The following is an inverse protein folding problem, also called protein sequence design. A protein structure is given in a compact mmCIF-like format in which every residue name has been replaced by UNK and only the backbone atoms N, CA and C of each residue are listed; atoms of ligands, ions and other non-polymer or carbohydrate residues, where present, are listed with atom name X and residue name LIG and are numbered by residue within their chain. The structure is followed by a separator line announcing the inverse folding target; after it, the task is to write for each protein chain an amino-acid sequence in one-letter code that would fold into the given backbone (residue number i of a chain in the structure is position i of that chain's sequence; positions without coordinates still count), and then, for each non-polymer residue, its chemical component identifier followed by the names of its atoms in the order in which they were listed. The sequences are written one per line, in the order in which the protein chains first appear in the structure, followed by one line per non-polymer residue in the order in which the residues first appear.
data_IF_777208293915
#
_entry.id   IF_777208293915
#
_cell.length_a   1.000
_cell.length_b   1.000
_cell.length_c   1.000
_cell.angle_alpha   90.00
_cell.angle_beta   90.00
_cell.angle_gamma   90.00
#
_symmetry.space_group_name_H-M   'P 1'
#
loop_
_entity.id
_entity.type
_entity.pdbx_description
1 polymer ?
#
# COMPACT_ATOMS: atom_id res chain seq x y z
N UNK A 1 61.39 -54.29 10.32
CA UNK A 1 61.55 -52.87 10.83
C UNK A 1 62.93 -52.22 11.25
N UNK A 2 63.04 -51.21 11.02
CA UNK A 2 64.58 -51.14 11.28
C UNK A 2 64.71 -49.54 12.25
N UNK A 3 65.55 -49.59 13.26
CA UNK A 3 65.83 -48.22 14.11
C UNK A 3 67.25 -48.17 14.41
N UNK A 4 67.23 -46.25 13.77
CA UNK A 4 68.65 -46.20 13.85
C UNK A 4 69.30 -44.41 14.28
N UNK A 5 69.88 -43.66 14.05
CA UNK A 5 70.16 -42.69 14.19
C UNK A 5 69.19 -41.82 12.95
N UNK A 6 68.66 -42.32 12.27
CA UNK A 6 67.40 -41.53 11.58
C UNK A 6 65.90 -41.84 12.50
N UNK A 7 65.46 -43.09 12.94
CA UNK A 7 64.56 -43.06 13.52
C UNK A 7 63.91 -44.65 13.34
N UNK A 8 62.58 -44.53 13.44
CA UNK A 8 61.61 -45.76 12.95
C UNK A 8 61.21 -45.86 11.37
N UNK A 9 61.70 -47.26 11.32
CA UNK A 9 61.29 -47.06 9.79
C UNK A 9 60.54 -48.90 9.09
N UNK A 10 59.70 -49.26 8.33
CA UNK A 10 58.96 -50.46 8.11
C UNK A 10 59.81 -50.60 7.07
N UNK A 11 60.76 -51.59 6.73
CA UNK A 11 61.42 -52.15 6.05
C UNK A 11 60.75 -53.71 5.34
N UNK A 12 61.67 -54.18 4.05
CA UNK A 12 61.43 -55.22 3.97
C UNK A 12 62.72 -56.42 4.44
N UNK A 13 62.75 -57.33 3.52
CA UNK A 13 63.77 -58.49 4.48
C UNK A 13 64.73 -58.20 4.10
N UNK A 14 65.24 -57.13 2.93
CA UNK A 14 66.12 -56.63 2.29
C UNK A 14 67.31 -55.52 3.16
N UNK A 15 66.26 -54.90 3.72
CA UNK A 15 66.33 -53.54 4.73
C UNK A 15 66.01 -52.58 4.24
N UNK A 16 65.26 -52.37 2.64
CA UNK A 16 64.94 -51.30 1.49
C UNK A 16 63.36 -50.56 2.23
N UNK A 17 63.52 -49.15 2.33
CA UNK A 17 62.21 -49.03 3.23
C UNK A 17 61.12 -49.30 2.09
N UNK A 18 59.95 -49.77 3.49
CA UNK A 18 58.18 -50.29 2.33
C UNK A 18 57.84 -48.61 1.81
N UNK A 19 57.66 -48.84 0.60
CA UNK A 19 56.83 -47.35 0.59
C UNK A 19 55.74 -47.47 0.97
N UNK A 20 55.15 -46.24 1.68
CA UNK A 20 53.52 -45.89 1.99
C UNK A 20 53.22 -46.51 3.44
N UNK A 21 54.45 -46.76 3.99
CA UNK A 21 54.88 -47.61 5.27
C UNK A 21 54.68 -46.05 6.44
N UNK A 22 54.25 -46.25 7.54
CA UNK A 22 54.65 -45.23 8.78
C UNK A 22 56.11 -45.31 9.10
N UNK A 23 56.68 -43.97 9.40
CA UNK A 23 58.21 -43.70 10.09
C UNK A 23 57.76 -42.70 11.38
N UNK A 24 58.67 -42.64 11.97
CA UNK A 24 59.25 -42.01 13.79
C UNK A 24 60.53 -41.64 13.29
N UNK A 25 60.82 -40.13 12.83
CA UNK A 25 62.28 -39.36 12.68
C UNK A 25 62.68 -38.05 13.59
N UNK A 26 63.93 -37.42 13.65
CA UNK A 26 63.67 -36.30 14.26
C UNK A 26 62.87 -35.32 13.39
N UNK A 27 62.51 -35.30 12.12
CA UNK A 27 61.63 -34.38 11.88
C UNK A 27 59.94 -34.71 12.12
N UNK A 28 59.38 -35.56 12.88
CA UNK A 28 58.39 -36.02 13.10
C UNK A 28 57.76 -37.24 12.46
N UNK A 29 56.65 -37.69 12.96
CA UNK A 29 55.78 -38.63 12.70
C UNK A 29 55.08 -38.46 11.06
N UNK A 30 55.43 -39.62 9.94
CA UNK A 30 54.68 -39.75 9.30
C UNK A 30 53.85 -40.96 8.94
N UNK A 31 52.24 -41.03 8.92
CA UNK A 31 51.78 -42.20 8.77
C UNK A 31 51.64 -42.67 7.13
N UNK A 32 52.40 -42.22 6.70
CA UNK A 32 52.50 -43.24 5.48
C UNK A 32 51.62 -42.89 4.28
N UNK A 33 50.48 -42.30 4.39
CA UNK A 33 49.24 -42.32 3.48
C UNK A 33 48.17 -43.59 4.62
N UNK A 34 48.68 -44.33 5.45
CA UNK A 34 47.66 -44.83 6.36
C UNK A 34 46.83 -43.76 7.36
N UNK A 35 45.38 -44.54 7.62
CA UNK A 35 44.46 -43.84 8.59
C UNK A 35 45.57 -44.32 10.55
N UNK A 36 45.47 -43.04 11.17
CA UNK A 36 45.82 -43.31 12.42
C UNK A 36 44.14 -43.39 13.48
N UNK A 37 44.37 -44.27 13.42
CA UNK A 37 43.37 -45.02 14.51
C UNK A 37 43.28 -44.95 15.74
N UNK A 38 41.86 -45.37 16.74
CA UNK A 38 41.84 -45.31 18.31
C UNK A 38 42.84 -43.69 18.40
N UNK A 39 42.33 -42.75 18.27
CA UNK A 39 42.92 -41.67 19.09
C UNK A 39 41.71 -40.76 19.47
N UNK A 40 42.39 -41.29 20.78
CA UNK A 40 41.11 -40.50 21.58
C UNK A 40 40.60 -38.98 21.18
N UNK A 41 39.66 -38.27 21.83
CA UNK A 41 39.20 -36.87 21.21
C UNK A 41 40.44 -36.04 22.48
N UNK A 42 40.90 -35.44 21.39
CA UNK A 42 42.19 -34.70 21.69
C UNK A 42 41.30 -33.32 22.46
N UNK A 43 41.76 -32.60 23.35
CA UNK A 43 41.73 -30.96 23.43
C UNK A 43 41.47 -30.06 22.84
N UNK A 44 40.22 -29.06 22.60
CA UNK A 44 39.56 -28.38 21.45
C UNK A 44 40.10 -26.97 22.36
N UNK A 45 40.50 -26.24 22.89
CA UNK A 45 41.50 -25.21 23.28
C UNK A 45 41.97 -24.05 22.46
N UNK A 46 42.60 -22.78 23.26
CA UNK A 46 43.38 -22.02 22.40
C UNK A 46 44.99 -22.31 22.19
N UNK A 47 45.21 -23.44 22.86
CA UNK A 47 46.62 -23.36 23.60
C UNK A 47 46.89 -25.09 23.34
N UNK A 48 45.66 -25.67 22.60
CA UNK A 48 45.74 -27.39 22.37
C UNK A 48 46.58 -27.48 20.93
N UNK A 49 47.29 -28.49 21.37
CA UNK A 49 48.63 -29.18 20.91
C UNK A 49 48.15 -30.94 20.60
N UNK A 50 46.69 -31.21 20.75
CA UNK A 50 46.33 -32.51 20.85
C UNK A 50 45.99 -32.93 19.08
N UNK A 51 46.19 -34.29 18.95
CA UNK A 51 45.23 -34.38 17.67
C UNK A 51 43.93 -34.52 17.53
N UNK A 52 42.91 -33.97 16.93
CA UNK A 52 41.51 -34.16 16.83
C UNK A 52 41.76 -35.45 15.95
N UNK A 53 40.08 -36.12 16.27
CA UNK A 53 39.95 -37.05 15.57
C UNK A 53 38.69 -36.63 14.95
N UNK A 54 38.08 -37.79 14.05
CA UNK A 54 36.69 -37.59 13.07
C UNK A 54 35.33 -37.52 14.02
N UNK A 55 35.36 -38.05 15.32
CA UNK A 55 33.75 -37.37 15.81
C UNK A 55 34.04 -35.69 16.46
N UNK A 56 34.95 -34.63 16.34
CA UNK A 56 35.40 -33.88 16.39
C UNK A 56 34.98 -32.83 15.60
N UNK A 57 35.82 -33.48 14.77
CA UNK A 57 35.59 -32.82 13.20
C UNK A 57 33.75 -32.98 12.64
N UNK A 58 33.10 -34.07 12.59
CA UNK A 58 31.59 -34.51 12.45
C UNK A 58 30.60 -33.84 13.35
N UNK A 59 31.36 -33.43 15.02
CA UNK A 59 30.03 -32.22 15.87
C UNK A 59 30.19 -31.00 14.73
N UNK A 60 31.88 -30.71 14.44
CA UNK A 60 31.40 -29.26 13.53
C UNK A 60 30.98 -29.22 12.78
N UNK A 61 30.96 -30.13 11.63
CA UNK A 61 29.79 -29.84 10.48
C UNK A 61 28.25 -30.56 10.56
N UNK A 62 28.26 -30.72 11.72
CA UNK A 62 26.88 -31.04 12.04
C UNK A 62 26.40 -29.51 12.79
N UNK A 63 27.08 -28.41 12.77
CA UNK A 63 27.05 -27.07 13.55
C UNK A 63 26.67 -26.28 12.16
N UNK A 64 27.73 -26.83 11.05
CA UNK A 64 27.91 -25.81 10.42
C UNK A 64 26.91 -25.93 9.31
N UNK A 65 26.42 -27.06 9.21
CA UNK A 65 25.53 -27.96 8.47
C UNK A 65 23.75 -27.31 8.70
N UNK A 66 23.41 -26.57 10.00
CA UNK A 66 22.17 -26.42 10.11
C UNK A 66 21.75 -25.48 9.67
N UNK A 67 22.23 -24.23 9.27
CA UNK A 67 21.41 -23.21 8.73
C UNK A 67 21.02 -22.30 9.67
N UNK A 68 19.69 -21.69 8.79
CA UNK A 68 18.28 -20.96 10.30
C UNK A 68 17.31 -21.09 9.58
N UNK A 69 16.40 -20.79 10.74
CA UNK A 69 15.18 -21.08 10.42
C UNK A 69 14.32 -19.75 10.32
N UNK A 70 13.75 -19.54 8.70
CA UNK A 70 12.68 -18.77 8.81
C UNK A 70 11.39 -18.68 8.88
N UNK A 71 10.45 -17.62 9.14
CA UNK A 71 8.92 -17.78 9.93
C UNK A 71 8.82 -16.40 9.44
N UNK A 72 7.30 -16.39 8.75
CA UNK A 72 7.04 -14.85 8.33
C UNK A 72 5.88 -14.73 9.23
N UNK A 73 5.36 -13.47 9.52
CA UNK A 73 3.78 -12.58 9.98
C UNK A 73 4.00 -13.81 11.80
N UNK A 74 4.96 -14.03 12.37
CA UNK A 74 5.27 -14.86 13.73
C UNK A 74 4.64 -15.99 13.53
N UNK A 75 4.45 -16.43 12.38
CA UNK A 75 3.47 -18.19 12.30
C UNK A 75 4.54 -19.22 12.14
N UNK A 76 4.17 -20.05 13.20
CA UNK A 76 5.51 -21.05 13.39
C UNK A 76 4.80 -22.30 12.54
N UNK A 77 3.92 -22.55 11.87
CA UNK A 77 3.96 -23.38 10.74
C UNK A 77 4.22 -23.01 9.62
N UNK A 78 4.85 -21.49 9.04
CA UNK A 78 5.37 -21.22 8.19
C UNK A 78 7.15 -21.44 8.50
N UNK A 79 7.42 -22.45 9.17
CA UNK A 79 8.55 -21.92 9.64
C UNK A 79 9.68 -24.01 8.28
N UNK A 80 10.57 -22.42 7.94
CA UNK A 80 11.66 -22.97 7.03
C UNK A 80 12.59 -23.21 7.46
N UNK A 81 13.53 -24.06 7.14
CA UNK A 81 14.66 -24.41 7.07
C UNK A 81 15.53 -23.76 5.90
N UNK A 82 16.25 -22.12 5.82
CA UNK A 82 17.43 -22.05 5.02
C UNK A 82 18.49 -22.73 5.37
N UNK A 83 19.05 -24.01 4.28
CA UNK A 83 20.64 -24.52 3.87
C UNK A 83 21.58 -23.28 4.18
N UNK A 84 22.75 -23.66 4.58
CA UNK A 84 23.75 -23.46 4.78
C UNK A 84 24.16 -22.92 3.20
N UNK A 85 24.53 -21.51 2.36
CA UNK A 85 24.32 -21.02 0.84
C UNK A 85 23.01 -21.17 -0.02
N UNK A 86 21.93 -21.43 1.40
CA UNK A 86 20.39 -21.40 0.80
C UNK A 86 20.41 -19.71 0.31
N UNK A 87 19.11 -19.28 -0.17
CA UNK A 87 19.02 -17.90 -0.33
C UNK A 87 17.30 -17.67 -0.12
N UNK A 88 16.91 -16.52 0.69
CA UNK A 88 15.83 -16.61 0.63
C UNK A 88 15.39 -15.23 -0.17
N UNK A 89 14.39 -15.19 -1.05
CA UNK A 89 13.98 -13.87 -2.10
C UNK A 89 13.00 -13.61 -1.39
N UNK A 90 12.91 -12.09 -0.91
CA UNK A 90 11.88 -11.48 -0.71
C UNK A 90 11.42 -10.19 -1.85
N UNK A 91 10.47 -11.13 -2.55
CA UNK A 91 9.69 -10.40 -3.69
C UNK A 91 8.61 -9.79 -3.44
N UNK A 92 8.10 -8.91 -4.26
CA UNK A 92 6.50 -8.57 -4.28
C UNK A 92 5.91 -8.12 -5.88
N UNK A 93 5.09 -9.11 -5.97
CA UNK A 93 4.58 -9.61 -7.29
C UNK A 93 3.47 -8.29 -7.59
N UNK A 94 2.98 -7.19 -6.61
CA UNK A 94 2.07 -6.62 -6.81
C UNK A 94 2.72 -5.51 -7.22
N UNK A 95 4.00 -5.41 -7.28
CA UNK A 95 4.57 -3.59 -7.24
C UNK A 95 4.10 -3.19 -6.12
N UNK A 96 3.20 -3.12 -5.23
CA UNK A 96 3.07 -2.05 -4.27
C UNK A 96 4.43 -1.65 -3.38
N UNK A 97 5.32 -2.64 -3.17
CA UNK A 97 6.81 -2.28 -2.47
C UNK A 97 7.77 -1.99 -3.16
N UNK A 98 8.63 -1.34 -2.81
CA UNK A 98 9.92 -1.34 -3.70
C UNK A 98 11.01 -1.92 -2.67
N UNK A 99 11.66 -2.76 -3.00
CA UNK A 99 12.47 -3.88 -2.34
C UNK A 99 13.92 -3.84 -2.61
N UNK A 100 14.67 -2.91 -1.86
CA UNK A 100 16.21 -3.05 -2.21
C UNK A 100 17.07 -3.82 -1.53
N UNK A 101 18.03 -3.67 -1.56
CA UNK A 101 19.34 -4.68 -0.49
C UNK A 101 20.85 -4.23 -0.45
N UNK A 102 21.04 -3.78 0.39
CA UNK A 102 22.60 -3.05 0.56
C UNK A 102 23.57 -4.07 1.58
N UNK A 103 24.41 -5.09 1.26
CA UNK A 103 24.75 -5.86 1.88
C UNK A 103 23.28 -6.90 2.51
N UNK A 104 23.86 -6.84 4.06
CA UNK A 104 22.58 -7.81 4.91
C UNK A 104 21.30 -6.51 5.53
N UNK A 105 21.62 -5.71 4.52
CA UNK A 105 20.36 -4.21 5.34
C UNK A 105 19.55 -4.53 3.73
N UNK A 106 18.34 -4.87 4.65
CA UNK A 106 17.10 -5.35 3.77
C UNK A 106 16.25 -3.90 3.66
N UNK A 107 15.94 -3.33 2.88
CA UNK A 107 14.98 -1.58 2.56
C UNK A 107 13.82 -1.83 2.28
N UNK A 108 12.44 -2.12 2.96
CA UNK A 108 11.24 -2.30 2.22
C UNK A 108 10.94 -0.81 2.17
N UNK A 109 9.78 -0.34 1.32
CA UNK A 109 9.24 0.82 1.62
C UNK A 109 7.94 0.98 0.27
N UNK A 110 7.17 1.87 0.11
CA UNK A 110 5.80 1.92 -0.44
C UNK A 110 6.38 2.21 -1.59
N UNK A 111 5.98 1.86 -2.48
CA UNK A 111 6.01 2.59 -4.24
C UNK A 111 5.77 3.99 -4.27
N UNK A 112 5.94 4.78 -5.18
CA UNK A 112 5.75 5.87 -5.73
C UNK A 112 3.74 5.67 -5.82
N UNK A 113 3.33 4.84 -6.25
CA UNK A 113 1.66 4.57 -6.45
C UNK A 113 1.54 3.09 -5.83
N UNK A 114 0.43 2.62 -4.75
CA UNK A 114 0.02 2.00 -4.40
C UNK A 114 -1.53 0.97 -4.83
N UNK A 115 -1.65 0.09 -5.53
CA UNK A 115 -3.05 -0.27 -5.94
C UNK A 115 -3.32 -1.12 -4.74
N UNK A 116 -4.71 -1.28 -4.30
CA UNK A 116 -5.55 -2.12 -3.34
C UNK A 116 -6.47 -2.61 -4.01
N UNK A 117 -6.83 -4.44 -3.69
CA UNK A 117 -7.59 -4.44 -4.40
C UNK A 117 -7.43 -5.34 -5.73
N UNK A 118 -6.23 -5.44 -6.15
CA UNK A 118 -6.40 -5.82 -7.75
C UNK A 118 -6.71 -6.96 -7.89
N UNK A 119 -6.99 -8.06 -7.36
CA UNK A 119 -7.22 -9.36 -7.44
C UNK A 119 -8.59 -9.60 -8.33
N UNK A 120 -8.77 -10.58 -9.07
CA UNK A 120 -9.81 -10.79 -9.88
C UNK A 120 -11.37 -10.44 -9.30
N UNK A 121 -12.35 -9.45 -9.85
CA UNK A 121 -13.40 -9.39 -9.52
C UNK A 121 -13.53 -8.24 -8.73
N UNK A 122 -12.50 -7.61 -7.92
CA UNK A 122 -12.06 -6.54 -7.55
C UNK A 122 -12.37 -5.06 -7.92
N UNK A 123 -12.55 -4.21 -7.30
CA UNK A 123 -12.80 -2.43 -7.55
C UNK A 123 -11.27 -2.25 -7.17
N UNK A 124 -10.77 -1.94 -7.74
CA UNK A 124 -8.82 -1.71 -7.24
C UNK A 124 -8.57 0.14 -7.23
N UNK A 125 -8.62 -0.04 -5.87
CA UNK A 125 -8.63 1.94 -5.95
C UNK A 125 -6.66 2.03 -6.06
N UNK A 126 -6.29 3.06 -6.35
CA UNK A 126 -4.90 3.59 -6.36
C UNK A 126 -4.83 4.88 -5.75
N UNK A 127 -3.45 4.94 -5.04
CA UNK A 127 -3.63 6.14 -4.40
C UNK A 127 -2.04 6.17 -5.18
N UNK A 128 -1.78 7.51 -5.95
CA UNK A 128 -0.72 7.73 -6.48
C UNK A 128 -0.04 9.20 -5.75
N UNK A 129 0.99 8.99 -5.53
CA UNK A 129 2.18 9.49 -4.56
C UNK A 129 2.66 11.10 -5.95
N UNK A 130 3.09 9.98 -7.14
CA UNK A 130 3.29 10.89 -8.19
C UNK A 130 2.19 12.31 -8.82
N UNK A 131 0.82 11.87 -8.98
CA UNK A 131 0.15 12.60 -9.39
C UNK A 131 -1.06 13.23 -8.26
N UNK A 132 -0.62 12.93 -6.99
CA UNK A 132 -1.49 13.16 -5.73
C UNK A 132 -2.54 12.98 -5.69
N UNK A 133 -3.33 11.79 -6.21
CA UNK A 133 -4.71 11.81 -6.60
C UNK A 133 -5.11 9.88 -6.35
N UNK A 134 -6.14 9.99 -5.69
CA UNK A 134 -6.38 8.69 -5.30
C UNK A 134 -7.71 8.06 -6.68
N UNK A 135 -7.82 7.37 -7.46
CA UNK A 135 -8.19 6.70 -8.44
C UNK A 135 -9.26 5.32 -8.52
N UNK A 136 -9.82 5.11 -8.90
CA UNK A 136 -10.78 4.16 -9.14
C UNK A 136 -11.76 3.59 -7.76
N UNK A 137 -11.87 4.89 -7.35
CA UNK A 137 -13.56 4.76 -6.53
C UNK A 137 -14.69 4.78 -7.18
N UNK A 138 -15.78 3.91 -7.29
CA UNK A 138 -16.87 3.38 -7.92
C UNK A 138 -17.70 4.05 -7.40
N UNK A 139 -18.26 5.16 -6.41
CA UNK A 139 -18.77 5.70 -5.92
C UNK A 139 -19.27 6.98 -6.60
N UNK A 140 -20.12 6.92 -8.14
CA UNK A 140 -19.79 8.26 -9.09
C UNK A 140 -20.87 8.94 -8.61
N UNK A 141 -22.09 8.56 -8.39
CA UNK A 141 -23.56 9.11 -8.75
C UNK A 141 -23.69 9.97 -6.85
N UNK A 142 -24.42 10.93 -7.12
CA UNK A 142 -25.43 11.46 -6.19
C UNK A 142 -26.29 10.98 -5.83
N UNK A 143 -27.18 10.98 -4.51
CA UNK A 143 -28.49 10.91 -4.69
C UNK A 143 -28.78 12.25 -3.40
N UNK A 144 -29.75 13.08 -3.33
CA UNK A 144 -29.99 13.94 -2.72
C UNK A 144 -30.69 13.53 -1.71
N UNK A 145 -31.65 12.08 -1.54
CA UNK A 145 -32.51 11.52 -0.75
C UNK A 145 -32.29 10.34 0.01
N UNK A 146 -30.94 10.16 -0.42
CA UNK A 146 -29.95 9.20 0.05
C UNK A 146 -29.66 9.21 1.65
N UNK A 147 -29.33 8.38 2.67
CA UNK A 147 -28.82 8.43 3.95
C UNK A 147 -27.24 8.38 3.79
N UNK A 148 -26.19 8.68 4.15
CA UNK A 148 -24.63 8.61 4.11
C UNK A 148 -24.02 9.00 5.37
N UNK A 149 -23.56 7.83 5.80
CA UNK A 149 -23.18 7.49 7.31
C UNK A 149 -21.67 7.10 6.67
N UNK A 150 -21.04 6.65 5.65
CA UNK A 150 -19.82 5.44 5.72
C UNK A 150 -18.61 6.40 5.81
N UNK A 151 -18.91 7.91 5.44
CA UNK A 151 -17.73 8.91 5.43
C UNK A 151 -15.95 8.11 4.31
N UNK A 152 -17.16 7.71 3.23
CA UNK A 152 -16.34 7.81 2.20
C UNK A 152 -15.79 9.09 1.35
N UNK A 153 -14.82 8.96 1.19
CA UNK A 153 -13.98 9.71 0.12
C UNK A 153 -14.94 10.02 -1.10
N UNK A 154 -15.47 11.26 -1.56
CA UNK A 154 -16.48 11.70 -2.89
C UNK A 154 -15.32 11.48 -4.18
N UNK A 155 -16.20 11.28 -5.26
CA UNK A 155 -15.68 11.37 -6.61
C UNK A 155 -15.73 12.68 -7.36
N UNK A 156 -15.26 13.02 -8.42
CA UNK A 156 -15.45 14.14 -9.31
C UNK A 156 -16.79 14.23 -9.57
N UNK A 157 -17.34 13.43 -10.16
CA UNK A 157 -18.59 13.14 -10.59
C UNK A 157 -19.82 13.45 -9.50
N UNK A 158 -19.26 13.34 -8.34
CA UNK A 158 -20.35 13.63 -7.07
C UNK A 158 -20.55 14.73 -7.09
N UNK A 159 -18.97 15.48 -7.16
CA UNK A 159 -18.77 16.75 -6.98
C UNK A 159 -19.49 17.34 -8.36
N UNK A 160 -19.37 17.55 -8.71
CA UNK A 160 -19.89 18.25 -10.69
C UNK A 160 -21.15 17.82 -10.40
N UNK A 161 -22.13 16.94 -9.65
CA UNK A 161 -23.36 16.79 -9.69
C UNK A 161 -23.68 17.95 -9.12
N UNK A 162 -23.37 17.65 -7.57
CA UNK A 162 -23.92 19.10 -6.51
C UNK A 162 -23.61 20.08 -7.46
N UNK A 163 -22.28 20.39 -7.86
CA UNK A 163 -22.15 21.62 -8.43
C UNK A 163 -22.90 21.77 -9.58
N UNK A 164 -23.49 21.06 -10.35
CA UNK A 164 -24.90 21.42 -11.62
C UNK A 164 -26.06 21.90 -10.78
N UNK A 165 -26.74 21.15 -9.63
CA UNK A 165 -27.79 21.45 -9.13
C UNK A 165 -27.27 23.02 -8.58
N UNK A 166 -26.26 23.07 -7.62
CA UNK A 166 -26.27 24.68 -7.68
C UNK A 166 -26.00 25.49 -8.31
N UNK A 167 -25.57 25.58 -9.77
CA UNK A 167 -25.47 26.38 -11.06
C UNK A 167 -26.62 26.86 -11.55
N UNK A 168 -27.23 25.26 -11.57
CA UNK A 168 -28.69 25.37 -12.01
C UNK A 168 -29.84 26.52 -11.25
N UNK A 169 -29.81 26.22 -9.91
CA UNK A 169 -30.36 27.27 -8.54
C UNK A 169 -29.99 28.30 -9.18
N UNK A 170 -28.43 28.78 -9.58
CA UNK A 170 -28.01 30.28 -9.19
C UNK A 170 -28.66 31.02 -10.68
N UNK A 171 -28.86 29.92 -11.57
CA UNK A 171 -29.51 30.84 -13.19
C UNK A 171 -30.94 31.09 -12.67
N UNK A 172 -31.68 31.12 -11.79
CA UNK A 172 -33.03 31.53 -11.44
C UNK A 172 -33.47 31.29 -12.21
N UNK A 173 -35.12 32.33 -12.28
CA UNK A 173 -36.10 31.78 -13.42
C UNK A 173 -36.30 33.14 -14.21
N UNK A 174 -37.18 32.90 -15.46
CA UNK A 174 -37.17 33.97 -16.47
C UNK A 174 -38.71 34.63 -15.89
N UNK A 175 -38.77 36.15 -15.90
CA UNK A 175 -39.83 36.60 -15.95
C UNK A 175 -39.98 36.52 -17.67
N UNK A 176 -41.48 37.11 -17.79
CA UNK A 176 -41.99 38.00 -19.34
C UNK A 176 -43.36 38.91 -18.61
N UNK A 177 -43.27 39.62 -19.60
CA UNK A 177 -44.94 40.51 -19.51
C UNK A 177 -45.11 40.95 -21.23
N UNK A 178 -46.33 39.91 -21.21
CA UNK A 178 -47.29 40.23 -23.05
C UNK A 178 -46.13 40.73 -23.88
N UNK A 179 -44.85 40.13 -23.58
CA UNK A 179 -43.77 41.10 -24.91
C UNK A 179 -43.45 42.44 -24.61
N UNK A 180 -43.70 43.13 -23.44
CA UNK A 180 -43.26 44.40 -23.21
C UNK A 180 -42.18 44.05 -22.22
N UNK A 181 -41.98 43.12 -21.61
CA UNK A 181 -40.49 42.87 -20.72
C UNK A 181 -40.01 41.91 -21.39
N UNK A 182 -38.42 42.15 -22.47
CA UNK A 182 -37.60 40.96 -23.04
C UNK A 182 -37.18 39.99 -21.55
N UNK A 183 -37.17 38.87 -22.40
CA UNK A 183 -36.75 37.58 -21.50
C UNK A 183 -35.52 37.91 -19.99
N UNK A 184 -36.33 38.13 -18.95
CA UNK A 184 -34.91 38.51 -18.20
C UNK A 184 -35.33 38.10 -16.91
N UNK A 185 -34.12 37.33 -16.45
CA UNK A 185 -33.56 36.19 -15.45
C UNK A 185 -33.79 36.95 -14.43
N UNK A 186 -34.62 36.05 -13.06
CA UNK A 186 -34.41 36.85 -12.03
C UNK A 186 -33.39 36.13 -11.18
N UNK A 187 -32.55 36.08 -10.92
CA UNK A 187 -31.14 35.90 -9.83
C UNK A 187 -31.79 35.53 -8.35
N UNK A 188 -31.42 34.63 -7.76
CA UNK A 188 -31.39 34.31 -6.11
C UNK A 188 -31.82 35.46 -5.43
N UNK A 189 -31.06 36.92 -5.71
CA UNK A 189 -30.96 38.03 -4.67
C UNK A 189 -31.49 39.27 -5.35
N UNK A 190 -32.32 38.90 -6.68
CA UNK A 190 -33.15 39.96 -7.36
C UNK A 190 -34.21 40.12 -7.00
N UNK A 191 -35.30 41.35 -6.90
CA UNK A 191 -36.23 41.95 -6.70
C UNK A 191 -37.18 41.70 -7.44
N UNK A 192 -38.33 41.23 -7.50
CA UNK A 192 -39.55 41.05 -9.01
C UNK A 192 -40.44 42.33 -8.00
N UNK A 193 -40.77 43.53 -8.53
CA UNK A 193 -41.95 44.46 -8.06
C UNK A 193 -43.13 44.09 -8.71
N UNK A 194 -43.97 43.96 -8.02
CA UNK A 194 -45.05 43.67 -8.33
C UNK A 194 -46.20 44.51 -7.95
N UNK A 195 -45.77 46.02 -8.96
CA UNK A 195 -47.17 46.93 -8.27
C UNK A 195 -47.76 47.39 -9.42
N UNK A 196 -48.82 48.42 -9.03
CA UNK A 196 -49.62 49.18 -9.78
C UNK A 196 -48.26 50.34 -10.19
N UNK A 197 -48.80 50.85 -11.69
CA UNK A 197 -48.34 52.21 -12.35
C UNK A 197 -48.09 53.44 -11.30
N UNK A 198 -47.21 53.66 -11.55
CA UNK A 198 -47.46 55.18 -10.38
C UNK A 198 -48.64 56.31 -10.71
N UNK A 199 -49.20 56.60 -10.07
CA UNK A 199 -50.65 57.55 -9.49
C UNK A 199 -51.86 56.70 -10.20
N UNK A 200 -51.85 55.26 -10.34
CA UNK A 200 -52.93 54.68 -10.65
C UNK A 200 -53.79 54.59 -9.45
N UNK A 201 -54.90 54.66 -9.06
CA UNK A 201 -55.92 54.76 -8.55
C UNK A 201 -57.34 53.98 -8.64
N UNK A 202 -57.65 53.42 -10.11
CA UNK A 202 -58.46 52.19 -9.91
C UNK A 202 -58.49 51.15 -9.68
N UNK A 203 -57.10 50.33 -9.53
CA UNK A 203 -56.67 49.50 -9.28
C UNK A 203 -56.04 49.10 -7.89
N UNK A 204 -56.50 47.98 -7.19
CA UNK A 204 -55.72 48.03 -5.85
C UNK A 204 -54.81 47.22 -5.93
N UNK A 205 -53.40 46.39 -5.67
CA UNK A 205 -52.92 45.29 -5.36
C UNK A 205 -52.84 45.29 -3.58
N UNK A 206 -53.29 43.82 -3.21
CA UNK A 206 -52.45 43.66 -2.11
C UNK A 206 -51.83 42.20 -1.76
N UNK A 207 -50.76 42.18 -1.39
CA UNK A 207 -49.58 41.10 -1.32
C UNK A 207 -50.26 40.31 0.48
N UNK A 208 -50.49 39.18 0.37
CA UNK A 208 -50.76 38.24 1.21
C UNK A 208 -49.30 36.72 1.57
N UNK A 209 -48.28 37.21 2.27
CA UNK A 209 -47.87 35.65 2.69
C UNK A 209 -48.47 35.00 3.59
N UNK A 210 -48.59 33.52 3.59
CA UNK A 210 -49.61 33.20 4.53
C UNK A 210 -48.36 32.07 5.31
N UNK A 211 -47.21 32.71 5.92
CA UNK A 211 -46.11 31.86 6.45
C UNK A 211 -45.76 30.33 6.28
N UNK A 212 -46.17 29.77 4.98
CA UNK A 212 -46.33 28.33 5.04
C UNK A 212 -45.59 28.41 3.50
N UNK A 213 -45.33 29.57 2.59
CA UNK A 213 -44.68 29.31 1.26
C UNK A 213 -45.35 29.80 0.50
N UNK A 214 -46.51 30.38 0.92
CA UNK A 214 -47.09 30.72 -0.27
C UNK A 214 -47.65 32.12 -0.17
N UNK A 215 -47.06 33.13 -1.53
CA UNK A 215 -47.62 34.92 -1.60
C UNK A 215 -48.80 34.52 -2.73
N UNK A 216 -49.73 35.12 -2.23
CA UNK A 216 -50.96 35.67 -2.77
C UNK A 216 -50.95 36.76 -3.06
N UNK A 217 -50.87 37.53 -4.42
CA UNK A 217 -51.04 38.78 -5.14
C UNK A 217 -52.32 38.92 -5.44
N UNK A 218 -53.48 39.58 -5.16
CA UNK A 218 -54.92 39.68 -5.27
C UNK A 218 -54.66 40.99 -6.04
N UNK A 219 -55.34 41.64 -7.42
CA UNK A 219 -55.56 42.54 -8.15
C UNK A 219 -57.46 43.06 -7.86
N UNK A 220 -57.83 44.19 -7.53
CA UNK A 220 -59.13 44.53 -7.68
C UNK A 220 -59.24 45.64 -7.77
N UNK A 221 -60.81 46.12 -8.70
CA UNK A 221 -61.07 47.72 -8.82
C UNK A 221 -61.56 47.93 -7.71
N UNK A 222 -60.75 49.50 -7.39
CA UNK A 222 -61.15 50.48 -6.71
C UNK A 222 -62.80 50.58 -6.97
N UNK A 223 -64.05 50.89 -6.21
CA UNK A 223 -65.34 50.84 -5.95
C UNK A 223 -65.98 52.03 -6.65
N UNK A 224 -64.81 53.34 -6.87
CA UNK A 224 -65.10 54.81 -7.51
C UNK A 224 -63.91 54.67 -8.48
N UNK A 225 -64.61 54.53 -10.12
CA UNK A 225 -63.21 54.67 -11.37
C UNK A 225 -62.63 55.91 -11.92
N UNK A 226 -61.58 56.24 -11.29
CA UNK A 226 -61.37 58.06 -12.31
C UNK A 226 -60.99 57.56 -13.86
N UNK A 227 -61.98 57.52 -13.99
CA UNK A 227 -61.65 57.73 -16.14
C UNK A 227 -61.86 58.93 -16.35
N UNK A 228 -60.82 59.23 -17.38
CA UNK A 228 -61.00 60.42 -18.11
C UNK A 228 -61.91 60.63 -19.07
N UNK A 229 -62.39 59.74 -19.84
CA UNK A 229 -63.64 59.60 -20.41
C UNK A 229 -64.49 58.50 -20.69
N UNK A 230 -65.84 58.60 -20.49
CA UNK A 230 -66.73 57.12 -20.99
C UNK A 230 -67.44 57.37 -22.65
N UNK A 231 -66.72 56.37 -23.73
CA UNK A 231 -67.39 56.28 -24.90
C UNK A 231 -68.48 55.12 -25.17
#
# INVERSE_FOLDING_TARGET
TLINSNGLSFVDGSGNAIANSPSISKNGINAGNQKITNVAKGDVNATSTDAVNGSQLNEVQQIANKGWNLTTNNNAASKSNVAPDGTVDISNADSNLVISNQGNNVDIRLANQVTIGSGTGSNPVTVNGMTGRINGLTNTTWDPNATYNNKQAATEEQLKSVSDVAQNANKGWNVKSDSNLAATQVKPTDTVDIGLATGESNLKSTAVNDGKGTTTIDFSLSRDLNIDTVT
#
